data_IF_572989142229
#
_entry.id   IF_572989142229
#
_cell.length_a   1.000
_cell.length_b   1.000
_cell.length_c   1.000
_cell.angle_alpha   90.00
_cell.angle_beta   90.00
_cell.angle_gamma   90.00
#
_symmetry.space_group_name_H-M   'P 1'
#
loop_
_entity.id
_entity.type
_entity.pdbx_description
1 polymer ?
#
# COMPACT_ATOMS: atom_id res chain seq x y z
N UNK A 1 -7.84 20.92 -7.11
CA UNK A 1 -7.66 20.22 -6.18
C UNK A 1 -6.26 18.84 -6.78
N UNK A 2 -5.15 18.66 -5.98
CA UNK A 2 -3.97 18.52 -6.74
C UNK A 2 -4.39 16.88 -6.26
N UNK A 3 -5.07 16.19 -6.85
CA UNK A 3 -4.89 14.85 -6.87
C UNK A 3 -4.22 14.37 -8.23
N UNK A 4 -3.20 14.34 -7.98
CA UNK A 4 -1.70 13.78 -9.47
C UNK A 4 -1.88 12.40 -9.20
N UNK A 5 -2.80 12.51 -10.27
CA UNK A 5 -2.65 10.76 -10.83
C UNK A 5 -1.86 10.32 -11.65
N UNK A 6 -0.41 10.94 -11.74
CA UNK A 6 0.67 10.56 -12.49
C UNK A 6 1.56 9.62 -12.33
N UNK A 7 1.59 8.43 -12.54
CA UNK A 7 1.97 7.09 -11.88
C UNK A 7 3.92 7.97 -11.51
N UNK A 8 3.95 9.17 -12.53
CA UNK A 8 5.73 9.66 -11.82
C UNK A 8 4.98 10.78 -10.83
N UNK A 9 4.38 11.72 -10.54
CA UNK A 9 4.17 12.21 -9.19
C UNK A 9 4.00 11.64 -7.76
N UNK A 10 2.91 10.01 -8.22
CA UNK A 10 3.03 8.83 -7.08
C UNK A 10 4.45 8.42 -6.59
N UNK A 11 5.46 8.21 -7.47
CA UNK A 11 6.85 8.12 -7.55
C UNK A 11 7.62 9.35 -6.96
N UNK A 12 7.58 10.66 -7.38
CA UNK A 12 7.80 11.48 -6.94
C UNK A 12 7.75 11.97 -5.54
N UNK A 13 6.56 11.53 -4.94
CA UNK A 13 6.47 11.53 -3.40
C UNK A 13 6.94 10.22 -2.67
N UNK A 14 7.34 9.24 -3.27
CA UNK A 14 8.49 8.69 -2.98
C UNK A 14 10.12 9.02 -3.05
N UNK A 15 10.31 10.01 -3.69
CA UNK A 15 11.66 9.84 -3.82
C UNK A 15 12.48 11.38 -3.37
N UNK A 16 11.21 12.45 -3.20
CA UNK A 16 11.55 14.05 -2.89
C UNK A 16 11.88 14.06 -1.37
N UNK A 17 12.35 13.02 -0.68
CA UNK A 17 12.56 13.54 1.37
C UNK A 17 14.38 13.36 1.58
N UNK A 18 15.00 14.50 1.06
CA UNK A 18 16.14 14.48 0.84
C UNK A 18 17.29 15.44 1.04
N UNK A 19 16.33 17.32 1.79
CA UNK A 19 16.84 18.33 1.92
C UNK A 19 16.55 19.33 2.77
N UNK A 20 17.44 19.08 4.04
CA UNK A 20 16.51 19.68 5.33
C UNK A 20 15.85 20.90 5.49
N UNK A 21 16.07 21.57 5.03
CA UNK A 21 15.00 23.19 4.58
C UNK A 21 14.02 23.00 3.72
N UNK A 22 14.29 22.23 2.50
CA UNK A 22 13.59 22.05 1.33
C UNK A 22 12.60 21.19 2.00
N UNK A 23 12.82 20.82 2.96
CA UNK A 23 12.33 19.36 3.47
C UNK A 23 11.04 19.86 4.40
N UNK A 24 11.14 20.82 5.48
CA UNK A 24 9.82 21.52 5.86
C UNK A 24 8.86 21.78 5.00
N UNK A 25 9.61 22.74 3.98
CA UNK A 25 8.52 23.73 3.08
C UNK A 25 7.95 22.24 2.10
N UNK A 26 8.85 21.05 1.89
CA UNK A 26 7.73 20.20 0.84
C UNK A 26 7.10 19.33 2.15
N UNK A 27 7.26 19.02 3.03
CA UNK A 27 6.48 18.53 4.41
C UNK A 27 5.24 18.98 3.94
N UNK A 28 4.98 20.33 4.69
CA UNK A 28 4.32 21.49 4.80
C UNK A 28 3.04 21.85 3.70
N UNK A 29 3.49 21.38 2.26
CA UNK A 29 2.32 21.21 1.51
C UNK A 29 2.12 19.53 1.12
N UNK A 30 2.88 18.68 1.54
CA UNK A 30 2.69 17.22 1.59
C UNK A 30 1.40 17.12 2.45
N UNK A 31 1.62 17.58 4.04
CA UNK A 31 0.53 17.38 4.75
C UNK A 31 -0.34 17.98 4.43
N UNK A 32 -0.29 19.59 3.48
CA UNK A 32 -1.39 19.68 3.18
C UNK A 32 -2.49 19.25 2.27
N UNK A 33 -1.52 18.64 1.42
CA UNK A 33 -2.46 17.54 0.23
C UNK A 33 -2.91 16.48 0.64
N UNK A 34 -2.39 16.15 1.97
CA UNK A 34 -3.07 14.85 2.20
C UNK A 34 -4.50 14.87 3.18
N UNK A 35 -3.98 16.00 4.16
CA UNK A 35 -5.16 16.30 5.25
C UNK A 35 -6.36 17.01 3.90
N UNK A 36 -6.06 17.72 3.14
CA UNK A 36 -7.44 18.26 1.75
C UNK A 36 -7.80 16.67 1.22
N UNK A 37 -6.91 15.73 1.07
CA UNK A 37 -7.27 14.21 0.70
C UNK A 37 -8.71 13.73 1.46
N UNK A 38 -8.80 14.16 2.59
CA UNK A 38 -9.78 13.42 3.69
C UNK A 38 -11.03 13.69 2.98
N UNK A 39 -11.77 12.65 3.07
CA UNK A 39 -13.04 12.16 2.82
C UNK A 39 -14.19 13.18 4.11
N UNK A 40 -13.52 12.92 5.38
CA UNK A 40 -14.42 13.70 6.68
C UNK A 40 -13.70 14.47 7.09
N UNK A 41 -13.58 15.43 7.49
CA UNK A 41 -12.75 16.70 8.07
C UNK A 41 -13.49 16.85 9.63
N UNK A 42 -12.74 16.78 10.52
CA UNK A 42 -12.60 17.34 12.13
C UNK A 42 -12.07 18.19 12.53
N UNK A 43 -12.78 19.12 13.28
CA UNK A 43 -11.70 20.53 14.06
C UNK A 43 -10.34 20.55 13.74
N UNK A 44 -9.84 19.03 14.29
CA UNK A 44 -8.48 19.21 13.84
C UNK A 44 -7.65 18.63 12.74
N UNK A 45 -8.35 18.03 12.31
CA UNK A 45 -8.06 17.89 10.96
C UNK A 45 -7.56 19.17 10.22
N UNK A 46 -9.33 19.96 10.15
CA UNK A 46 -9.21 21.52 9.90
C UNK A 46 -8.16 22.31 10.37
N UNK A 47 -7.62 22.62 11.52
CA UNK A 47 -6.50 23.34 12.30
C UNK A 47 -5.19 22.42 12.06
N UNK A 48 -4.70 20.80 11.07
CA UNK A 48 -3.84 20.48 10.85
C UNK A 48 -3.72 20.97 9.32
N UNK A 49 -4.74 21.08 8.63
CA UNK A 49 -4.37 21.68 7.45
C UNK A 49 -4.10 23.32 7.51
N UNK A 50 -4.68 24.62 8.35
CA UNK A 50 -4.28 25.54 8.73
C UNK A 50 -2.64 25.78 8.98
N UNK A 51 -2.25 24.87 9.63
CA UNK A 51 -0.92 24.78 10.49
C UNK A 51 0.00 24.54 9.10
N UNK A 52 -0.47 23.18 8.60
CA UNK A 52 0.65 23.44 7.52
C UNK A 52 0.76 24.37 6.65
N UNK A 53 -0.37 25.04 6.03
CA UNK A 53 -0.15 26.20 5.70
C UNK A 53 0.16 27.44 6.21
N UNK A 54 0.46 27.57 7.19
CA UNK A 54 0.84 28.62 8.16
C UNK A 54 2.56 28.10 7.94
N UNK A 55 3.26 26.58 8.47
CA UNK A 55 4.66 26.53 8.11
C UNK A 55 4.82 26.74 6.83
N UNK A 56 4.28 26.38 5.62
CA UNK A 56 4.69 26.82 4.65
C UNK A 56 4.94 28.41 4.19
N UNK A 57 4.10 29.04 4.50
CA UNK A 57 4.37 30.84 4.32
C UNK A 57 5.50 31.30 5.68
N UNK A 58 5.68 30.63 6.15
CA UNK A 58 6.54 30.75 7.16
C UNK A 58 8.19 30.67 6.90
N UNK A 59 8.34 29.87 6.33
CA UNK A 59 9.03 29.30 5.79
C UNK A 59 9.46 29.05 3.87
N UNK A 60 8.70 29.44 3.34
CA UNK A 60 8.98 29.72 1.47
C UNK A 60 9.81 30.71 1.09
N UNK A 61 10.21 31.69 2.09
CA UNK A 61 11.27 32.58 1.63
C UNK A 61 12.56 32.00 1.35
N UNK A 62 13.12 30.80 2.20
CA UNK A 62 14.01 30.46 1.78
C UNK A 62 14.26 29.69 0.12
N UNK A 63 13.35 29.53 -0.17
CA UNK A 63 12.89 29.12 -1.57
C UNK A 63 13.19 30.50 -2.78
N UNK A 64 13.38 31.36 -2.43
CA UNK A 64 13.30 32.43 -2.97
C UNK A 64 15.14 32.77 -2.51
N UNK A 65 15.88 32.77 -1.44
CA UNK A 65 17.04 32.90 -1.32
C UNK A 65 17.86 32.15 -1.71
N UNK A 66 17.37 30.69 -2.19
CA UNK A 66 18.08 29.55 -2.92
C UNK A 66 17.53 29.45 -4.58
N UNK A 67 17.13 30.59 -4.72
CA UNK A 67 16.72 31.13 -6.34
C UNK A 67 16.23 29.78 -7.09
N UNK A 68 15.48 29.02 -6.19
CA UNK A 68 14.72 28.14 -6.56
C UNK A 68 13.09 28.47 -7.73
N UNK A 69 12.73 29.92 -6.69
CA UNK A 69 11.73 30.80 -7.61
C UNK A 69 11.67 32.25 -7.21
N UNK A 70 11.51 32.86 -7.76
CA UNK A 70 11.67 34.41 -7.80
C UNK A 70 10.18 34.63 -6.96
N UNK A 71 8.71 34.47 -7.46
CA UNK A 71 7.72 34.62 -6.17
C UNK A 71 6.75 34.21 -5.92
N UNK A 72 6.26 33.58 -4.78
CA UNK A 72 4.88 33.18 -4.66
C UNK A 72 3.64 33.53 -4.95
N UNK A 73 3.21 34.76 -5.93
CA UNK A 73 2.30 34.95 -6.86
C UNK A 73 1.80 33.77 -7.32
N UNK A 74 1.17 32.62 -7.35
CA UNK A 74 1.10 31.73 -8.04
C UNK A 74 -0.49 31.34 -7.29
N UNK A 75 -1.19 31.98 -8.81
CA UNK A 75 -2.90 31.47 -8.50
C UNK A 75 -3.08 30.30 -7.66
N UNK A 76 -2.46 28.64 -8.30
CA UNK A 76 -2.83 27.88 -7.56
C UNK A 76 -2.87 27.81 -5.71
N UNK A 77 -1.54 28.28 -5.36
CA UNK A 77 -1.11 28.34 -4.24
C UNK A 77 -1.79 29.67 -3.56
N UNK A 78 -2.38 30.45 -4.40
CA UNK A 78 -3.45 31.59 -3.65
C UNK A 78 -4.88 30.65 -3.35
N UNK A 79 -5.08 30.25 -4.35
CA UNK A 79 -6.43 28.89 -3.97
C UNK A 79 -6.23 27.80 -2.78
N UNK A 80 -5.27 27.64 -2.47
CA UNK A 80 -5.11 26.85 -1.59
C UNK A 80 -5.47 27.26 -0.04
N UNK A 81 -5.22 28.96 0.33
CA UNK A 81 -6.02 29.37 1.08
C UNK A 81 -7.05 29.54 1.28
N UNK A 82 -8.20 29.43 0.60
CA UNK A 82 -9.52 29.33 0.36
C UNK A 82 -9.86 28.42 0.96
N UNK A 83 -8.76 26.98 0.69
CA UNK A 83 -9.19 25.57 1.24
C UNK A 83 -10.31 25.21 2.48
N UNK A 84 -9.93 26.12 3.72
CA UNK A 84 -10.35 25.79 5.09
C UNK A 84 -11.98 26.63 5.09
N UNK A 85 -12.18 27.86 4.76
CA UNK A 85 -12.87 28.33 4.33
C UNK A 85 -14.24 27.60 3.58
N UNK A 86 -13.74 26.85 2.38
CA UNK A 86 -14.60 26.48 1.47
C UNK A 86 -15.06 25.00 2.26
N UNK A 87 -14.38 24.47 2.68
CA UNK A 87 -14.76 22.97 3.44
C UNK A 87 -15.53 23.17 4.52
N UNK A 88 -15.30 24.27 5.60
CA UNK A 88 -16.65 24.28 6.65
C UNK A 88 -17.67 24.87 6.23
N UNK A 89 -18.04 25.50 5.18
CA UNK A 89 -19.77 25.95 4.61
C UNK A 89 -20.08 24.34 3.57
N UNK A 90 -19.15 24.42 2.39
CA UNK A 90 -19.25 22.96 1.60
C UNK A 90 -19.04 21.42 1.20
N UNK A 91 -18.70 21.05 2.68
CA UNK A 91 -17.81 19.59 2.93
C UNK A 91 -16.53 19.99 2.28
N UNK A 92 -16.10 17.97 2.29
CA UNK A 92 -14.69 17.63 2.00
C UNK A 92 -14.69 18.13 0.38
N UNK A 93 -13.25 18.01 0.12
CA UNK A 93 -12.76 18.19 -1.09
C UNK A 93 -12.72 16.96 -2.42
N UNK A 94 -13.28 16.27 -1.65
CA UNK A 94 -13.68 14.54 -2.52
C UNK A 94 -14.61 15.00 -3.50
N UNK A 95 -13.98 14.36 -5.46
CA UNK A 95 -15.23 14.61 -6.32
C UNK A 95 -15.11 16.01 -6.98
N UNK A 96 -13.88 17.22 -6.68
CA UNK A 96 -13.42 18.33 -7.05
C UNK A 96 -12.30 18.21 -7.64
N UNK A 97 -12.17 16.87 -8.20
CA UNK A 97 -10.52 16.44 -9.41
C UNK A 97 -10.75 17.27 -10.43
N UNK A 98 -9.85 17.93 -11.40
CA UNK A 98 -9.93 18.49 -12.77
C UNK A 98 -9.95 17.15 -13.67
N UNK A 99 -9.61 15.63 -13.27
CA UNK A 99 -9.66 14.98 -13.86
C UNK A 99 -11.31 14.41 -14.87
N UNK A 100 -12.28 15.15 -13.39
CA UNK A 100 -13.38 14.69 -13.90
C UNK A 100 -14.09 15.58 -15.13
N UNK A 101 -13.88 16.86 -15.19
CA UNK A 101 -14.30 17.52 -15.94
C UNK A 101 -13.37 17.19 -17.14
N UNK A 102 -11.98 16.90 -17.04
CA UNK A 102 -11.15 16.74 -18.42
C UNK A 102 -11.52 15.46 -19.02
N UNK A 103 -12.12 14.27 -18.18
CA UNK A 103 -12.73 13.31 -18.88
C UNK A 103 -13.71 13.59 -19.88
N UNK A 104 -14.48 14.34 -19.18
CA UNK A 104 -15.77 14.29 -19.78
C UNK A 104 -15.66 15.80 -20.98
N UNK A 105 -14.31 16.02 -21.15
CA UNK A 105 -14.26 17.49 -21.65
C UNK A 105 -13.45 16.47 -22.99
N UNK A 106 -12.91 15.23 -22.70
CA UNK A 106 -12.38 14.19 -23.83
C UNK A 106 -13.33 13.40 -24.67
N UNK A 107 -14.85 12.93 -23.87
CA UNK A 107 -15.44 11.91 -24.36
C UNK A 107 -16.88 13.32 -24.77
N UNK A 108 -16.49 14.09 -24.46
CA UNK A 108 -17.84 14.86 -24.63
C UNK A 108 -17.55 16.11 -25.91
N UNK A 109 -15.96 16.54 -25.76
CA UNK A 109 -16.33 17.92 -26.27
C UNK A 109 -15.18 17.40 -27.23
N UNK A 110 -13.53 16.54 -26.95
CA UNK A 110 -12.47 16.37 -28.36
C UNK A 110 -13.33 15.17 -28.94
N UNK A 111 -14.02 14.23 -28.57
CA UNK A 111 -14.18 13.04 -29.65
C UNK A 111 -15.41 13.49 -30.49
N UNK A 112 -16.45 14.50 -29.60
CA UNK A 112 -17.36 14.89 -30.54
C UNK A 112 -17.06 15.97 -31.94
N UNK A 113 -16.01 16.94 -31.43
CA UNK A 113 -15.36 17.68 -32.23
C UNK A 113 -14.89 16.83 -33.58
N UNK A 114 -14.08 15.52 -33.42
CA UNK A 114 -13.51 14.90 -34.28
C UNK A 114 -14.46 14.45 -35.15
N UNK A 115 -15.46 13.58 -34.30
CA UNK A 115 -16.43 13.26 -35.09
C UNK A 115 -17.41 14.18 -36.02
N UNK A 116 -17.33 15.58 -35.63
CA UNK A 116 -17.72 16.36 -36.37
C UNK A 116 -17.02 16.80 -38.11
N UNK A 117 -17.60 17.54 -38.90
CA UNK A 117 -16.61 18.37 -39.86
C UNK A 117 -16.35 19.34 -39.47
N UNK A 118 -16.11 19.70 -38.34
CA UNK A 118 -15.47 21.20 -38.45
C UNK A 118 -16.14 22.52 -38.48
N UNK A 119 -16.79 22.39 -39.54
CA UNK A 119 -17.58 23.72 -39.82
C UNK A 119 -19.32 23.70 -39.18
N UNK A 120 -19.58 24.85 -38.42
CA UNK A 120 -20.56 24.70 -37.56
C UNK A 120 -20.81 23.65 -36.90
N UNK A 121 -19.86 23.43 -35.86
CA UNK A 121 -19.49 22.26 -35.38
C UNK A 121 -20.94 21.71 -34.20
N UNK A 122 -20.89 23.23 -33.76
CA UNK A 122 -21.85 22.77 -32.43
C UNK A 122 -23.20 22.16 -32.41
N UNK A 123 -23.79 22.35 -33.21
CA UNK A 123 -25.11 21.54 -33.73
C UNK A 123 -24.75 19.75 -34.04
N UNK A 124 -23.58 19.99 -34.89
CA UNK A 124 -23.11 18.64 -34.59
C UNK A 124 -22.50 17.82 -33.62
N UNK A 125 -21.97 18.38 -32.93
CA UNK A 125 -21.51 17.82 -31.41
C UNK A 125 -22.49 17.50 -30.49
N UNK A 126 -23.79 18.33 -30.99
CA UNK A 126 -25.09 17.99 -29.63
C UNK A 126 -25.75 16.68 -30.17
N UNK A 127 -26.02 16.85 -31.29
CA UNK A 127 -26.56 15.65 -32.64
C UNK A 127 -25.32 13.95 -31.77
N UNK A 128 -24.48 14.28 -31.79
CA UNK A 128 -23.43 13.29 -31.88
C UNK A 128 -23.11 12.85 -30.42
N UNK A 129 -23.33 13.69 -29.27
CA UNK A 129 -23.80 12.60 -27.81
C UNK A 129 -25.06 12.91 -27.65
N UNK A 130 -26.03 13.35 -28.38
CA UNK A 130 -27.54 12.38 -28.27
C UNK A 130 -27.32 11.21 -28.86
N UNK A 131 -26.57 10.60 -29.87
CA UNK A 131 -26.71 9.65 -30.13
C UNK A 131 -25.89 8.84 -29.41
N UNK A 132 -24.70 9.18 -28.88
CA UNK A 132 -23.63 8.34 -27.63
C UNK A 132 -25.14 8.12 -26.82
N UNK A 133 -25.71 9.00 -26.20
CA UNK A 133 -26.92 8.66 -25.03
C UNK A 133 -28.00 7.86 -25.48
N UNK A 134 -28.37 7.93 -26.30
CA UNK A 134 -29.07 6.73 -26.97
C UNK A 134 -28.29 5.32 -26.99
N UNK A 135 -27.41 5.33 -27.54
CA UNK A 135 -26.55 3.71 -27.28
C UNK A 135 -26.56 3.55 -26.34
N UNK A 136 -25.98 4.22 -25.51
CA UNK A 136 -25.69 3.95 -24.01
C UNK A 136 -27.04 3.66 -23.38
N UNK A 137 -27.81 4.30 -23.47
CA UNK A 137 -29.22 3.78 -22.58
C UNK A 137 -29.99 2.46 -23.50
N UNK A 138 -29.68 2.60 -24.67
CA UNK A 138 -30.41 0.79 -25.64
C UNK A 138 -29.17 -0.34 -24.94
N UNK A 139 -27.73 0.11 -24.73
CA UNK A 139 -27.17 -0.85 -24.70
C UNK A 139 -26.87 -1.32 -22.78
N UNK A 140 -27.47 -0.18 -21.88
CA UNK A 140 -27.71 -0.88 -20.47
C UNK A 140 -28.75 -1.53 -20.26
N UNK A 141 -30.17 -1.39 -21.00
CA UNK A 141 -30.91 -1.63 -21.46
C UNK A 141 -31.02 -3.14 -21.67
N UNK A 142 -30.21 -3.69 -22.73
CA UNK A 142 -29.86 -4.93 -22.79
C UNK A 142 -29.18 -6.05 -21.73
N UNK A 143 -27.76 -4.63 -21.45
CA UNK A 143 -27.76 -5.74 -20.55
C UNK A 143 -28.33 -6.00 -19.15
N UNK A 144 -29.55 -5.15 -18.47
CA UNK A 144 -29.83 -5.26 -17.33
C UNK A 144 -30.93 -6.26 -17.63
N UNK A 145 -31.75 -6.52 -19.35
CA UNK A 145 -32.46 -7.89 -19.76
C UNK A 145 -31.62 -9.32 -19.80
N UNK A 146 -30.28 -9.42 -19.79
CA UNK A 146 -29.56 -10.47 -19.59
C UNK A 146 -29.77 -10.99 -18.05
N UNK A 147 -29.33 -9.75 -17.38
CA UNK A 147 -28.91 -10.28 -16.13
C UNK A 147 -29.82 -10.69 -15.78
N UNK A 148 -31.69 -10.25 -15.65
CA UNK A 148 -32.34 -10.86 -15.23
C UNK A 148 -32.77 -12.48 -16.13
N UNK A 149 -32.27 -12.82 -17.45
CA UNK A 149 -32.48 -13.86 -17.92
C UNK A 149 -31.35 -15.18 -17.24
N UNK A 150 -30.00 -14.64 -16.64
CA UNK A 150 -29.42 -15.16 -16.00
C UNK A 150 -29.94 -15.84 -14.48
N UNK A 151 -30.51 -14.72 -14.00
CA UNK A 151 -31.18 -14.85 -12.78
C UNK A 151 -32.35 -15.53 -12.47
N UNK A 152 -32.66 -16.55 -13.81
CA UNK A 152 -34.02 -17.01 -13.98
C UNK A 152 -33.39 -18.48 -14.24
N UNK A 153 -31.83 -18.90 -14.80
CA UNK A 153 -31.35 -19.74 -15.43
C UNK A 153 -29.99 -20.01 -14.47
N UNK A 154 -29.93 -20.47 -12.82
CA UNK A 154 -29.22 -21.12 -12.34
C UNK A 154 -29.57 -22.61 -11.86
N UNK A 155 -28.70 -23.42 -13.27
CA UNK A 155 -28.73 -25.16 -12.76
C UNK A 155 -27.67 -25.38 -13.82
N UNK A 156 -26.21 -25.47 -13.10
CA UNK A 156 -25.09 -26.41 -13.83
C UNK A 156 -24.85 -26.22 -14.82
N UNK A 157 -23.50 -25.77 -15.45
CA UNK A 157 -22.52 -26.51 -15.58
C UNK A 157 -21.21 -25.64 -15.62
N UNK A 158 -19.85 -26.32 -14.78
CA UNK A 158 -18.39 -25.63 -15.02
C UNK A 158 -17.43 -26.65 -15.82
N UNK A 159 -17.27 -26.08 -17.15
CA UNK A 159 -16.34 -26.86 -18.25
C UNK A 159 -14.72 -27.34 -17.56
N UNK A 160 -14.44 -27.87 -17.68
CA UNK A 160 -13.09 -28.19 -16.47
C UNK A 160 -11.58 -28.38 -18.58
N UNK A 161 -12.27 -27.46 -19.28
CA UNK A 161 -10.56 -27.38 -20.29
C UNK A 161 -10.51 -26.00 -20.78
N UNK A 162 -10.38 -24.62 -20.24
CA UNK A 162 -9.26 -24.13 -20.20
C UNK A 162 -8.15 -23.70 -19.42
N UNK A 163 -7.26 -24.20 -20.57
CA UNK A 163 -5.46 -24.16 -20.04
C UNK A 163 -5.36 -22.81 -20.51
N UNK A 164 -4.81 -21.76 -19.44
CA UNK A 164 -4.28 -20.41 -19.60
C UNK A 164 -2.82 -20.73 -19.48
N UNK A 165 -1.87 -19.83 -20.21
CA UNK A 165 -0.82 -20.14 -20.21
C UNK A 165 -0.75 -18.56 -19.51
N UNK A 166 0.18 -18.99 -18.58
CA UNK A 166 0.69 -18.18 -16.94
C UNK A 166 2.06 -16.87 -18.01
N UNK A 167 1.92 -15.94 -18.05
CA UNK A 167 2.37 -15.02 -18.15
C UNK A 167 2.16 -13.59 -18.56
N UNK A 168 1.30 -13.41 -17.87
CA UNK A 168 0.96 -11.71 -17.53
C UNK A 168 -0.17 -11.41 -16.40
N UNK A 169 0.51 -10.49 -15.46
CA UNK A 169 -0.09 -9.41 -14.68
C UNK A 169 -0.34 -9.65 -13.48
N UNK A 170 0.57 -8.87 -12.50
CA UNK A 170 0.32 -9.24 -11.48
C UNK A 170 -0.73 -8.58 -10.39
N UNK A 171 -2.08 -8.32 -11.13
CA UNK A 171 -3.67 -7.53 -10.41
C UNK A 171 -4.30 -8.67 -11.14
N UNK A 172 -4.26 -9.68 -11.88
CA UNK A 172 -5.18 -10.88 -11.99
C UNK A 172 -5.47 -11.65 -10.80
N UNK A 173 -4.76 -12.17 -10.19
CA UNK A 173 -4.23 -13.10 -8.73
C UNK A 173 -4.93 -12.05 -8.26
N UNK A 174 -5.29 -11.00 -7.66
CA UNK A 174 -5.75 -9.88 -6.71
C UNK A 174 -7.47 -10.04 -6.99
N UNK A 175 -7.91 -10.11 -8.40
CA UNK A 175 -9.04 -9.86 -8.82
C UNK A 175 -9.39 -11.26 -9.10
N UNK A 176 -8.80 -12.40 -8.66
CA UNK A 176 -8.93 -13.65 -9.06
C UNK A 176 -9.42 -14.23 -6.86
N UNK A 177 -8.62 -13.80 -6.15
CA UNK A 177 -9.35 -13.81 -5.04
C UNK A 177 -9.88 -12.81 -4.43
N UNK A 178 -10.25 -12.16 -5.05
CA UNK A 178 -11.58 -10.76 -5.13
C UNK A 178 -13.32 -11.89 -5.63
N UNK A 179 -13.31 -12.50 -6.41
CA UNK A 179 -14.31 -12.78 -6.86
C UNK A 179 -14.29 -14.89 -6.06
N UNK A 180 -13.32 -14.96 -5.48
CA UNK A 180 -13.07 -15.99 -4.54
C UNK A 180 -13.35 -15.75 -3.00
N UNK A 181 -13.34 -14.71 -2.60
CA UNK A 181 -14.14 -14.38 -1.15
C UNK A 181 -15.40 -14.65 -0.72
N UNK A 182 -15.94 -15.05 0.13
CA UNK A 182 -17.23 -15.59 0.59
C UNK A 182 -18.26 -14.19 0.22
N UNK A 183 -18.95 -13.58 -0.82
CA UNK A 183 -19.50 -12.53 -1.08
C UNK A 183 -20.75 -12.54 0.08
N UNK A 184 -21.06 -13.48 1.02
CA UNK A 184 -22.06 -13.21 1.63
C UNK A 184 -21.46 -12.84 3.57
N UNK A 185 -21.28 -11.30 3.37
CA UNK A 185 -21.36 -10.60 4.66
C UNK A 185 -22.69 -10.00 4.39
N UNK A 186 -23.25 -10.15 5.37
CA UNK A 186 -24.27 -8.86 5.52
C UNK A 186 -24.03 -7.73 6.10
N UNK A 187 -24.08 -6.69 5.92
CA UNK A 187 -23.39 -5.14 6.36
C UNK A 187 -23.38 -4.87 7.58
N UNK A 188 -23.26 -5.68 8.56
CA UNK A 188 -23.61 -5.14 9.49
C UNK A 188 -22.74 -5.96 10.87
N UNK A 189 -21.56 -6.48 10.09
CA UNK A 189 -20.18 -6.36 11.27
C UNK A 189 -19.01 -5.62 10.56
N UNK A 190 -18.17 -5.17 11.50
CA UNK A 190 -17.10 -4.81 11.06
C UNK A 190 -16.27 -6.04 10.63
N UNK A 191 -15.33 -5.51 9.62
CA UNK A 191 -14.87 -6.80 8.60
C UNK A 191 -13.13 -6.29 9.31
N UNK A 192 -13.07 -7.79 10.43
CA UNK A 192 -11.70 -7.74 11.05
C UNK A 192 -10.62 -7.63 10.12
N UNK A 193 -9.35 -7.37 10.10
CA UNK A 193 -8.46 -7.20 9.13
C UNK A 193 -8.02 -8.88 9.17
N UNK A 194 -8.44 -9.40 7.72
CA UNK A 194 -8.30 -11.40 7.03
C UNK A 194 -6.96 -11.20 6.26
N UNK A 195 -6.12 -12.19 6.90
CA UNK A 195 -4.82 -12.69 5.99
C UNK A 195 -5.26 -13.94 4.94
N UNK A 196 -5.48 -13.19 3.72
CA UNK A 196 -5.79 -15.03 2.55
C UNK A 196 -3.92 -14.43 2.17
N UNK A 197 -3.91 -16.09 2.25
CA UNK A 197 -3.19 -16.89 1.25
C UNK A 197 -3.26 -17.75 0.11
N UNK A 198 -2.78 -18.12 -0.75
CA UNK A 198 -2.57 -19.16 -1.96
C UNK A 198 -3.45 -20.34 -1.36
N UNK A 199 -3.95 -21.26 -1.88
CA UNK A 199 -4.84 -22.39 -1.23
C UNK A 199 -3.52 -23.39 -1.62
N UNK A 200 -2.42 -23.15 -2.32
CA UNK A 200 -1.43 -24.08 -2.50
C UNK A 200 -0.06 -22.86 -1.94
N UNK A 201 0.78 -23.97 -1.39
CA UNK A 201 1.99 -23.04 -1.48
C UNK A 201 3.02 -22.96 -2.58
N UNK A 202 3.39 -22.28 -2.80
CA UNK A 202 4.29 -21.87 -4.41
C UNK A 202 5.87 -22.52 -4.24
N UNK A 203 5.99 -22.97 -2.75
CA UNK A 203 7.01 -23.68 -2.61
C UNK A 203 7.15 -24.62 -1.90
N UNK A 204 6.37 -25.74 -1.98
CA UNK A 204 6.05 -26.95 -0.84
C UNK A 204 7.17 -27.75 -0.79
N UNK A 205 7.50 -28.36 0.71
CA UNK A 205 8.56 -29.03 1.39
C UNK A 205 9.72 -28.34 1.52
N UNK A 206 10.06 -27.18 1.56
CA UNK A 206 11.37 -26.49 1.32
C UNK A 206 12.18 -26.80 2.50
N UNK A 207 13.71 -26.99 2.47
CA UNK A 207 14.32 -27.48 3.23
C UNK A 207 14.99 -26.24 4.37
N UNK A 208 15.31 -26.17 5.97
CA UNK A 208 15.64 -25.09 6.38
C UNK A 208 17.08 -24.45 5.61
N UNK A 209 17.94 -25.27 5.18
CA UNK A 209 18.91 -25.29 4.56
C UNK A 209 18.57 -24.25 3.02
N UNK A 210 17.76 -24.18 2.43
CA UNK A 210 17.34 -23.72 1.49
C UNK A 210 17.20 -22.16 2.10
N UNK A 211 16.19 -22.53 3.09
CA UNK A 211 15.56 -21.01 3.66
C UNK A 211 16.50 -20.28 4.26
N UNK A 212 17.70 -20.81 4.79
CA UNK A 212 18.71 -19.71 5.48
C UNK A 212 19.44 -19.42 4.11
N UNK A 213 20.19 -20.27 2.82
CA UNK A 213 20.69 -19.56 1.84
C UNK A 213 19.64 -18.34 0.94
N UNK A 214 18.40 -19.08 0.47
CA UNK A 214 17.66 -18.32 -0.44
C UNK A 214 16.98 -17.00 0.34
N UNK A 215 16.40 -17.23 1.11
CA UNK A 215 15.83 -15.87 2.21
C UNK A 215 16.65 -15.51 3.41
N UNK A 216 18.13 -15.82 3.25
CA UNK A 216 18.93 -15.32 4.76
C UNK A 216 18.26 -14.93 5.76
N UNK A 217 17.96 -16.03 6.12
CA UNK A 217 17.03 -16.71 7.45
C UNK A 217 18.36 -17.32 8.50
N UNK A 218 19.23 -16.81 8.89
CA UNK A 218 20.55 -17.45 9.57
C UNK A 218 20.00 -18.27 10.99
N UNK A 219 18.81 -17.32 11.62
CA UNK A 219 18.29 -17.17 12.70
C UNK A 219 16.80 -18.00 12.67
N UNK A 220 16.72 -18.86 11.88
CA UNK A 220 15.09 -19.22 11.49
C UNK A 220 14.93 -20.87 12.90
N UNK A 221 15.83 -21.45 12.60
CA UNK A 221 15.60 -22.62 13.97
C UNK A 221 15.61 -22.35 14.99
N UNK A 222 16.35 -21.12 15.47
CA UNK A 222 16.55 -20.55 16.66
C UNK A 222 15.00 -19.84 17.05
N UNK A 223 14.45 -18.65 16.07
CA UNK A 223 13.07 -18.32 16.27
C UNK A 223 12.40 -19.25 16.30
N UNK A 224 11.86 -19.97 15.60
CA UNK A 224 11.21 -21.16 15.76
C UNK A 224 11.20 -21.84 16.85
N UNK A 225 12.28 -22.52 17.51
CA UNK A 225 12.26 -22.98 18.89
C UNK A 225 11.78 -21.92 19.71
N UNK A 226 12.09 -20.68 19.53
CA UNK A 226 11.48 -20.06 21.01
C UNK A 226 10.41 -19.94 20.99
N UNK A 227 9.49 -19.73 19.48
CA UNK A 227 8.06 -19.77 19.31
C UNK A 227 7.31 -20.63 19.25
N UNK A 228 7.28 -22.23 19.08
CA UNK A 228 7.23 -23.18 19.94
C UNK A 228 7.33 -23.35 21.45
N UNK A 229 8.01 -23.17 22.01
CA UNK A 229 8.23 -22.80 23.45
C UNK A 229 7.55 -22.24 23.91
N UNK A 230 7.39 -21.00 23.59
CA UNK A 230 5.93 -20.36 23.88
C UNK A 230 4.93 -19.87 24.15
N UNK A 231 4.24 -20.66 22.32
CA UNK A 231 3.06 -20.80 21.69
C UNK A 231 2.45 -22.10 21.73
N UNK A 232 3.54 -22.92 22.16
CA UNK A 232 2.85 -24.53 21.94
C UNK A 232 3.95 -25.34 22.94
N UNK A 233 3.86 -25.20 23.97
CA UNK A 233 4.32 -25.79 25.23
C UNK A 233 4.47 -27.34 25.70
N UNK A 234 3.24 -27.75 25.23
CA UNK A 234 2.97 -29.46 25.06
C UNK A 234 3.57 -30.03 24.01
N UNK A 235 4.55 -29.18 23.27
CA UNK A 235 5.10 -30.02 21.51
C UNK A 235 6.34 -30.13 22.10
N UNK A 236 6.86 -31.75 22.21
CA UNK A 236 8.19 -31.88 22.41
C UNK A 236 8.88 -32.38 21.39
N UNK A 237 8.78 -31.75 19.95
CA UNK A 237 9.19 -32.16 19.13
C UNK A 237 10.25 -30.85 18.97
N UNK A 238 11.49 -31.00 18.53
CA UNK A 238 11.97 -30.12 18.61
C UNK A 238 12.73 -29.79 17.22
N UNK A 239 12.15 -29.01 16.43
CA UNK A 239 12.62 -28.43 14.96
C UNK A 239 14.15 -28.40 14.55
N UNK A 240 14.58 -29.43 13.96
CA UNK A 240 15.90 -29.52 13.50
C UNK A 240 16.30 -29.17 11.46
N UNK A 241 16.80 -29.21 10.83
CA UNK A 241 17.99 -29.01 9.91
C UNK A 241 17.35 -29.84 8.57
N UNK A 242 16.38 -30.45 8.74
CA UNK A 242 16.06 -31.73 8.09
C UNK A 242 14.78 -31.62 7.92
N UNK A 243 14.42 -30.85 8.59
CA UNK A 243 12.59 -30.11 8.66
C UNK A 243 11.93 -29.50 7.22
N UNK A 244 11.09 -29.79 7.11
CA UNK A 244 10.44 -29.55 5.55
C UNK A 244 9.23 -28.50 5.49
N UNK A 245 9.65 -27.07 5.28
CA UNK A 245 7.82 -26.29 5.40
C UNK A 245 7.29 -25.74 4.05
N UNK A 246 6.10 -25.50 4.38
CA UNK A 246 5.39 -25.20 3.19
C UNK A 246 5.62 -23.56 2.92
N UNK A 247 6.13 -22.88 2.14
CA UNK A 247 6.33 -21.29 1.84
C UNK A 247 5.52 -20.95 0.12
N UNK A 248 5.22 -19.97 1.16
CA UNK A 248 4.26 -18.74 0.82
C UNK A 248 4.77 -17.88 -0.18
N UNK A 249 4.65 -17.32 -1.45
CA UNK A 249 5.66 -16.04 -2.43
C UNK A 249 4.78 -14.85 -1.44
N UNK A 250 3.57 -14.78 -1.02
CA UNK A 250 2.92 -13.64 -0.75
C UNK A 250 1.58 -13.60 0.05
N UNK A 251 1.41 -12.98 1.12
CA UNK A 251 -0.07 -12.92 1.69
C UNK A 251 -0.44 -11.38 1.63
N UNK A 252 -2.31 -11.60 1.12
CA UNK A 252 -2.79 -9.93 0.85
C UNK A 252 -4.01 -10.06 2.60
N UNK A 253 -3.45 -8.75 2.61
CA UNK A 253 -4.40 -8.27 3.72
C UNK A 253 -5.25 -7.81 3.50
N UNK A 254 -6.31 -8.08 3.96
CA UNK A 254 -7.68 -7.37 3.52
C UNK A 254 -8.22 -6.49 4.70
N UNK A 255 -8.18 -4.78 4.87
CA UNK A 255 -8.31 -4.17 5.99
C UNK A 255 -9.72 -3.11 5.48
N UNK A 256 -10.12 -3.38 7.14
CA UNK A 256 -11.68 -2.30 6.77
C UNK A 256 -11.25 -1.40 6.02
N UNK A 257 -12.76 -0.54 5.18
CA UNK A 257 -12.96 0.80 5.52
C UNK A 257 -12.59 1.86 6.22
N UNK A 258 -11.75 2.51 5.96
CA UNK A 258 -11.10 3.49 6.94
C UNK A 258 -12.20 4.99 5.69
N UNK A 259 -13.09 5.41 7.12
CA UNK A 259 -14.33 6.33 6.31
C UNK A 259 -13.49 7.88 6.17
N UNK A 260 -12.49 7.86 6.85
CA UNK A 260 -11.59 9.14 5.99
C UNK A 260 -10.80 9.00 5.07
N UNK A 261 -10.56 8.03 4.33
CA UNK A 261 -10.11 7.90 3.37
C UNK A 261 -10.78 6.88 2.43
N UNK A 262 -11.70 5.79 2.40
CA UNK A 262 -12.48 5.39 1.58
C UNK A 262 -13.33 4.09 2.05
N UNK A 263 -14.33 3.77 1.22
CA UNK A 263 -15.26 3.29 1.94
C UNK A 263 -15.40 1.46 1.34
N UNK A 264 -14.17 1.48 0.63
CA UNK A 264 -13.94 0.29 0.11
C UNK A 264 -13.31 -0.32 1.17
N UNK A 265 -12.92 -2.00 1.29
CA UNK A 265 -11.92 -2.35 1.86
C UNK A 265 -10.64 -2.33 1.04
N UNK A 266 -9.18 -2.18 1.59
CA UNK A 266 -8.15 -2.09 1.09
C UNK A 266 -7.51 -3.57 1.10
N UNK A 267 -7.16 -3.99 -0.40
CA UNK A 267 -6.10 -5.28 -0.41
C UNK A 267 -4.61 -4.87 -0.73
N UNK A 268 -3.93 -5.52 0.72
CA UNK A 268 -2.56 -4.61 1.11
C UNK A 268 -1.74 -6.32 0.70
N UNK A 269 -0.84 -6.12 -0.14
CA UNK A 269 -0.68 -7.42 -0.45
C UNK A 269 1.14 -7.01 0.31
N UNK A 270 1.96 -7.95 0.89
CA UNK A 270 3.04 -8.50 1.35
C UNK A 270 4.37 -9.88 0.73
N UNK A 271 5.01 -9.21 -0.31
CA UNK A 271 5.71 -10.77 -0.75
C UNK A 271 6.93 -10.99 0.22
N UNK A 272 7.21 -12.33 0.18
CA UNK A 272 8.12 -12.41 0.79
C UNK A 272 9.18 -13.61 0.08
N UNK A 273 9.52 -13.26 -1.29
CA UNK A 273 10.08 -14.12 -2.66
C UNK A 273 12.05 -13.95 -2.42
N UNK A 274 12.53 -14.63 -2.74
CA UNK A 274 14.18 -14.64 -2.80
C UNK A 274 14.55 -14.65 -4.34
N UNK A 275 15.78 -14.19 -4.62
CA UNK A 275 16.05 -13.83 -6.19
C UNK A 275 16.05 -15.41 -6.70
N UNK A 276 15.46 -15.54 -8.25
CA UNK A 276 15.52 -16.15 -8.71
C UNK A 276 16.10 -16.48 -9.78
N UNK A 277 16.70 -17.11 -10.23
CA UNK A 277 17.59 -17.18 -11.21
C UNK A 277 17.00 -17.36 -12.21
N UNK A 278 17.20 -16.74 -13.86
CA UNK A 278 16.63 -16.96 -14.50
C UNK A 278 16.86 -18.78 -15.31
N UNK A 279 15.20 -19.17 -15.60
CA UNK A 279 15.26 -20.31 -16.06
C UNK A 279 15.41 -20.54 -17.38
N UNK A 280 15.73 -21.69 -18.61
CA UNK A 280 15.82 -21.57 -19.34
C UNK A 280 14.40 -21.20 -20.42
N UNK A 281 15.09 -20.26 -21.24
CA UNK A 281 14.23 -19.42 -22.45
C UNK A 281 13.66 -17.74 -21.10
N UNK A 282 14.29 -16.99 -19.86
CA UNK A 282 13.84 -16.28 -19.26
C UNK A 282 15.05 -15.28 -19.68
N UNK A 283 14.90 -13.97 -20.08
CA UNK A 283 16.39 -13.13 -20.28
C UNK A 283 16.70 -12.77 -19.25
N UNK A 284 15.94 -12.72 -17.97
CA UNK A 284 16.46 -12.21 -16.94
C UNK A 284 15.84 -12.86 -15.72
N UNK A 285 16.39 -12.72 -14.83
CA UNK A 285 16.34 -13.18 -13.35
C UNK A 285 15.23 -12.27 -12.50
N UNK A 286 14.62 -12.99 -11.10
CA UNK A 286 13.47 -12.23 -10.84
C UNK A 286 14.38 -11.50 -9.44
N UNK A 287 14.47 -10.22 -9.52
CA UNK A 287 14.97 -10.30 -7.92
C UNK A 287 14.36 -10.02 -6.67
N UNK A 288 15.38 -10.45 -5.83
CA UNK A 288 14.53 -10.68 -4.16
C UNK A 288 13.85 -9.73 -3.86
N UNK A 289 12.37 -9.88 -3.31
CA UNK A 289 11.55 -9.06 -2.83
C UNK A 289 11.23 -9.47 -1.10
N UNK A 290 11.19 -8.60 -0.42
CA UNK A 290 10.93 -8.72 0.93
C UNK A 290 10.15 -7.78 1.42
N UNK A 291 9.21 -7.62 1.45
CA UNK A 291 8.68 -6.05 1.54
C UNK A 291 8.92 -5.88 3.53
N UNK A 292 8.49 -4.55 3.92
CA UNK A 292 8.58 -4.46 4.88
C UNK A 292 6.80 -4.30 5.93
N UNK A 293 6.50 -4.97 6.89
CA UNK A 293 5.05 -4.60 7.48
C UNK A 293 5.36 -3.93 8.80
N UNK A 294 4.39 -3.07 9.32
CA UNK A 294 4.09 -3.13 10.69
C UNK A 294 3.54 -4.18 11.22
N UNK A 295 3.86 -4.93 12.82
CA UNK A 295 3.59 -5.74 13.53
C UNK A 295 3.01 -5.04 14.74
N UNK A 296 1.65 -5.55 15.55
CA UNK A 296 1.24 -5.04 16.87
C UNK A 296 2.29 -6.19 17.85
N UNK A 297 2.18 -5.49 18.61
CA UNK A 297 3.34 -6.35 19.94
C UNK A 297 1.62 -6.61 21.02
N UNK A 298 0.20 -6.16 20.92
CA UNK A 298 -1.27 -6.36 21.35
C UNK A 298 -2.09 -7.27 20.86
N UNK A 299 -3.01 -7.67 21.05
CA UNK A 299 -4.59 -7.92 20.49
C UNK A 299 -5.02 -7.24 19.80
N UNK A 300 -5.00 -7.82 18.51
CA UNK A 300 -6.01 -6.80 17.54
C UNK A 300 -6.60 -5.69 17.50
N UNK A 301 -5.70 -4.68 17.18
CA UNK A 301 -6.64 -3.25 16.85
C UNK A 301 -6.89 -3.38 15.56
N UNK A 302 -8.28 -3.82 15.16
CA UNK A 302 -8.94 -3.99 13.70
C UNK A 302 -8.34 -2.64 13.10
N UNK A 303 -8.34 -1.63 13.68
CA UNK A 303 -7.99 -0.01 13.56
C UNK A 303 -7.02 0.63 13.85
N UNK A 304 -5.80 0.35 13.19
CA UNK A 304 -4.86 1.15 14.35
C UNK A 304 -4.92 2.69 13.75
N UNK A 305 -5.12 3.16 15.25
CA UNK A 305 -5.22 5.04 15.26
C UNK A 305 -3.86 5.60 15.78
N UNK A 306 -3.18 5.53 16.22
CA UNK A 306 -1.92 5.36 16.09
C UNK A 306 -0.21 4.51 15.79
N UNK A 307 0.71 4.84 16.01
CA UNK A 307 2.13 3.94 15.96
C UNK A 307 2.03 3.31 17.65
N UNK A 308 1.33 3.33 18.33
CA UNK A 308 1.54 3.15 19.71
C UNK A 308 1.44 1.48 20.10
N UNK A 309 2.41 0.61 19.85
CA UNK A 309 2.60 -0.75 20.13
C UNK A 309 2.35 -1.55 18.88
N UNK A 310 3.08 -1.10 18.03
CA UNK A 310 3.21 -1.50 16.69
C UNK A 310 5.08 -1.22 16.72
N UNK A 311 5.55 -2.45 15.73
CA UNK A 311 6.49 -2.16 15.61
C UNK A 311 7.18 -2.89 13.75
N UNK A 312 8.31 -1.80 13.21
CA UNK A 312 8.57 -2.41 12.04
C UNK A 312 9.11 -3.57 11.86
N UNK A 313 8.94 -4.59 10.78
CA UNK A 313 10.04 -5.89 10.88
C UNK A 313 9.90 -5.73 9.06
N UNK A 314 10.79 -6.56 8.76
CA UNK A 314 10.85 -6.75 7.18
C UNK A 314 10.51 -8.64 7.06
N UNK A 315 9.46 -8.92 6.19
CA UNK A 315 8.72 -10.26 6.25
C UNK A 315 9.46 -11.11 5.10
N UNK A 316 10.72 -12.32 5.46
CA UNK A 316 11.71 -13.05 4.96
C UNK A 316 10.86 -14.40 4.39
N UNK A 317 10.35 -15.03 5.02
CA UNK A 317 9.59 -16.24 4.89
C UNK A 317 8.27 -16.03 4.91
N UNK A 318 7.00 -16.71 4.20
CA UNK A 318 5.65 -16.74 5.09
C UNK A 318 5.53 -18.33 4.85
N UNK A 319 5.24 -18.99 5.77
CA UNK A 319 5.31 -20.54 5.58
C UNK A 319 4.26 -20.93 7.02
N UNK A 320 3.86 -22.48 6.37
CA UNK A 320 3.11 -23.20 7.57
C UNK A 320 3.89 -24.31 8.21
N UNK A 321 3.57 -24.50 9.69
CA UNK A 321 3.95 -25.60 10.29
C UNK A 321 3.67 -26.76 9.97
N UNK A 322 4.63 -27.85 9.63
CA UNK A 322 4.49 -29.33 9.44
C UNK A 322 3.50 -29.42 10.22
N UNK A 323 2.68 -30.87 9.95
CA UNK A 323 1.83 -31.20 10.79
C UNK A 323 2.12 -32.40 12.02
N UNK A 324 3.50 -32.70 12.04
CA UNK A 324 4.58 -33.08 13.01
C UNK A 324 4.62 -32.07 14.30
N UNK A 325 4.09 -30.51 14.21
CA UNK A 325 4.55 -29.79 15.02
C UNK A 325 3.48 -29.23 15.91
N UNK A 326 1.69 -29.53 15.32
CA UNK A 326 0.65 -29.83 15.57
C UNK A 326 -0.35 -29.28 14.46
N UNK A 327 -1.54 -29.53 14.74
CA UNK A 327 -2.63 -29.26 14.10
C UNK A 327 -3.32 -27.88 14.54
N UNK A 328 -3.05 -27.09 13.56
CA UNK A 328 -4.36 -25.88 13.69
C UNK A 328 -3.52 -24.43 14.01
N UNK A 329 -1.83 -24.78 14.15
CA UNK A 329 -1.33 -23.76 14.10
C UNK A 329 -1.67 -22.58 12.75
N UNK A 330 -2.22 -21.34 12.56
CA UNK A 330 -2.36 -20.73 11.37
C UNK A 330 -0.93 -20.41 10.74
N UNK A 331 -0.97 -19.87 9.72
CA UNK A 331 0.43 -19.54 8.74
C UNK A 331 1.11 -18.64 9.75
N UNK A 332 2.45 -18.70 9.59
CA UNK A 332 2.96 -18.42 10.21
C UNK A 332 4.31 -16.94 9.82
N UNK A 333 5.29 -16.61 10.09
CA UNK A 333 5.94 -15.47 9.58
C UNK A 333 7.34 -15.06 9.88
N UNK A 334 8.57 -15.91 8.82
CA UNK A 334 9.56 -15.29 9.70
C UNK A 334 10.10 -13.69 9.76
N UNK A 335 10.38 -13.09 10.28
CA UNK A 335 10.15 -11.42 10.61
C UNK A 335 11.79 -11.15 11.18
N UNK A 336 12.65 -10.15 10.49
CA UNK A 336 13.93 -9.46 10.91
C UNK A 336 13.55 -7.97 11.61
N UNK A 337 13.67 -7.97 12.67
CA UNK A 337 13.13 -6.44 13.29
C UNK A 337 13.87 -5.40 12.70
N UNK A 338 12.90 -4.33 13.18
CA UNK A 338 13.37 -2.94 13.05
C UNK A 338 13.38 -3.00 14.64
N UNK A 339 14.29 -1.46 15.10
CA UNK A 339 14.50 -0.49 16.50
C UNK A 339 12.60 -0.46 16.38
N UNK A 340 12.65 -0.29 17.62
CA UNK A 340 10.77 0.47 18.16
C UNK A 340 10.59 1.92 17.55
N UNK A 341 10.22 2.42 17.06
CA UNK A 341 9.64 3.50 16.66
C UNK A 341 9.96 4.85 17.74
N UNK A 342 11.10 5.24 17.19
CA UNK A 342 11.63 6.66 17.71
C UNK A 342 10.64 7.54 17.96
N UNK A 343 11.12 8.61 18.23
CA UNK A 343 9.95 10.32 18.66
C UNK A 343 10.15 10.42 17.00
N UNK A 344 9.66 11.35 16.08
CA UNK A 344 9.72 11.74 15.17
C UNK A 344 10.77 12.28 14.65
N UNK A 345 11.47 12.93 13.75
CA UNK A 345 12.54 13.34 13.61
C UNK A 345 11.97 14.72 13.57
N UNK A 346 12.62 16.05 14.50
CA UNK A 346 12.37 17.45 13.79
C UNK A 346 12.24 18.30 12.86
N UNK A 347 12.83 17.79 11.93
CA UNK A 347 13.25 18.24 10.77
C UNK A 347 12.40 17.99 9.77
N UNK A 348 12.72 16.58 9.43
CA UNK A 348 11.19 16.02 9.02
C UNK A 348 9.93 15.42 9.15
N UNK A 349 9.69 15.22 10.61
CA UNK A 349 8.72 14.98 11.30
C UNK A 349 8.49 13.66 11.38
N UNK A 350 9.37 12.51 10.25
CA UNK A 350 8.96 11.01 10.58
C UNK A 350 10.00 10.37 11.64
N UNK A 351 8.98 9.49 11.94
CA UNK A 351 9.27 8.31 12.71
C UNK A 351 11.46 7.30 12.13
N UNK A 352 11.83 8.04 13.00
CA UNK A 352 13.45 6.80 12.83
C UNK A 352 12.93 5.20 13.32
N UNK A 353 13.41 4.33 12.43
CA UNK A 353 14.41 3.07 12.82
C UNK A 353 15.69 2.66 12.07
N UNK A 354 16.23 1.75 12.86
CA UNK A 354 17.42 1.11 12.41
C UNK A 354 16.85 -0.30 12.49
N UNK A 355 18.07 -1.06 11.64
CA UNK A 355 18.10 -2.62 12.05
C UNK A 355 18.29 -3.16 13.33
N UNK A 356 17.75 -4.06 14.28
CA UNK A 356 17.58 -4.44 15.62
C UNK A 356 18.41 -5.79 15.80
N UNK A 357 19.73 -5.31 16.18
CA UNK A 357 20.58 -6.04 16.47
C UNK A 357 20.49 -6.71 17.84
N UNK A 358 20.67 -7.96 17.93
CA UNK A 358 21.26 -9.01 19.51
C UNK A 358 22.88 -9.35 18.72
N UNK A 359 23.37 -9.70 20.08
CA UNK A 359 24.71 -9.93 19.68
C UNK A 359 25.20 -9.70 18.68
N UNK A 360 25.33 -9.27 17.73
CA UNK A 360 25.95 -8.98 16.15
C UNK A 360 25.37 -9.87 15.32
N UNK A 361 24.17 -9.82 15.90
CA UNK A 361 23.46 -10.85 14.40
C UNK A 361 21.95 -9.80 14.57
N UNK A 362 21.17 -10.31 13.27
CA UNK A 362 19.70 -9.74 13.01
C UNK A 362 18.62 -10.07 14.17
N UNK A 363 17.91 -9.32 14.92
CA UNK A 363 16.98 -9.76 16.35
C UNK A 363 15.91 -10.45 14.80
N UNK A 364 15.68 -11.04 15.37
CA UNK A 364 14.32 -12.27 14.30
C UNK A 364 13.55 -12.71 15.36
N UNK A 365 12.33 -13.32 14.73
CA UNK A 365 11.37 -14.07 15.38
C UNK A 365 10.53 -14.46 14.07
N UNK A 366 9.99 -16.07 14.85
CA UNK A 366 8.66 -16.34 13.81
C UNK A 366 7.56 -15.76 14.86
N UNK A 367 6.94 -15.34 13.67
CA UNK A 367 4.78 -14.57 14.76
C UNK A 367 3.98 -15.20 13.73
N UNK A 368 3.22 -15.15 14.49
CA UNK A 368 1.68 -15.42 13.50
C UNK A 368 1.30 -14.20 12.54
N UNK A 369 1.08 -14.91 11.70
CA UNK A 369 0.32 -14.14 10.19
C UNK A 369 -0.57 -12.81 10.83
N UNK A 370 -1.27 -13.67 11.76
CA UNK A 370 -2.29 -12.20 12.02
C UNK A 370 -1.76 -10.75 12.82
N UNK A 371 -0.39 -11.18 13.55
CA UNK A 371 -0.20 -10.21 13.86
C UNK A 371 0.30 -8.74 13.43
N UNK A 372 0.57 -9.08 11.98
CA UNK A 372 0.99 -8.42 10.83
C UNK A 372 -0.30 -7.42 10.37
N UNK A 373 0.00 -6.01 10.50
CA UNK A 373 -1.37 -5.30 10.45
C UNK A 373 -1.31 -4.75 8.93
N UNK A 374 -0.76 -4.35 8.18
CA UNK A 374 -0.61 -3.41 7.36
C UNK A 374 1.35 -3.57 6.83
N UNK A 375 1.52 -3.15 5.28
CA UNK A 375 2.48 -3.24 4.82
C UNK A 375 3.11 -1.66 5.21
N UNK A 376 4.65 -1.82 5.39
CA UNK A 376 4.64 -0.15 5.64
C UNK A 376 6.08 0.30 4.72
N UNK A 377 6.32 1.28 3.89
CA UNK A 377 7.60 1.73 3.61
C UNK A 377 8.56 2.30 4.14
N UNK A 378 10.02 2.09 4.02
CA UNK A 378 11.13 2.53 4.91
C UNK A 378 11.65 3.44 3.61
N UNK A 379 12.39 4.33 4.11
CA UNK A 379 13.38 5.44 3.48
C UNK A 379 14.46 5.49 3.85
N UNK A 380 15.77 5.07 3.08
CA UNK A 380 16.57 4.55 3.67
C UNK A 380 17.23 6.51 4.10
N UNK A 381 17.92 6.90 5.26
CA UNK A 381 18.13 8.13 5.69
C UNK A 381 19.66 8.53 4.70
N UNK A 382 19.50 9.42 3.78
CA UNK A 382 20.90 9.94 3.13
C UNK A 382 21.97 10.46 3.97
N UNK A 383 23.15 10.42 4.26
CA UNK A 383 24.18 10.48 5.08
C UNK A 383 24.46 11.97 4.18
N UNK A 384 25.41 12.75 4.31
CA UNK A 384 26.24 13.75 3.97
C UNK A 384 26.69 13.54 2.01
N UNK A 385 27.19 11.83 2.24
CA UNK A 385 27.38 11.66 1.26
C UNK A 385 26.40 10.00 1.37
N UNK A 386 26.47 9.57 -0.28
CA UNK A 386 25.19 8.69 -0.87
C UNK A 386 26.31 7.53 -0.83
N UNK A 387 26.19 6.55 -0.48
CA UNK A 387 26.74 5.33 -1.26
C UNK A 387 26.90 4.76 -2.60
N UNK A 388 27.74 5.08 -3.56
CA UNK A 388 27.46 4.74 -4.87
C UNK A 388 26.97 2.92 -5.31
N UNK A 389 27.23 2.00 -4.24
CA UNK A 389 26.87 0.57 -4.54
C UNK A 389 24.88 0.69 -4.13
N UNK A 390 24.47 1.82 -3.22
CA UNK A 390 23.48 1.59 -3.72
C UNK A 390 22.25 1.39 -4.64
N UNK A 391 21.82 0.21 -4.79
CA UNK A 391 20.71 0.01 -5.90
C UNK A 391 19.66 -0.42 -5.07
N UNK A 392 18.54 -0.60 -5.84
CA UNK A 392 17.09 -1.16 -5.36
C UNK A 392 17.27 -2.12 -4.91
N UNK A 393 18.00 -2.93 -5.15
CA UNK A 393 17.74 -4.35 -4.66
C UNK A 393 18.86 -4.84 -3.53
N UNK A 394 19.79 -3.76 -3.27
CA UNK A 394 20.67 -4.17 -1.69
C UNK A 394 20.63 -2.58 -1.00
N UNK A 395 19.72 -1.70 -0.86
CA UNK A 395 19.67 -0.12 -0.02
C UNK A 395 19.25 -1.12 0.85
N UNK A 396 18.33 -1.54 1.11
CA UNK A 396 17.53 -1.97 2.57
C UNK A 396 18.85 -3.21 3.70
N UNK A 397 19.96 -3.78 2.60
CA UNK A 397 20.54 -4.22 3.52
C UNK A 397 21.87 -3.72 4.20
N UNK A 398 22.29 -2.68 2.92
CA UNK A 398 23.52 -2.05 3.49
C UNK A 398 22.94 -0.73 4.05
N UNK A 399 22.02 0.07 4.26
CA UNK A 399 21.63 0.64 5.06
C UNK A 399 21.37 0.60 6.59
N UNK A 400 21.63 1.70 7.58
CA UNK A 400 21.46 1.55 8.72
C UNK A 400 20.41 1.92 9.57
N UNK A 401 20.32 3.19 9.35
CA UNK A 401 19.06 4.16 9.58
C UNK A 401 17.75 4.46 8.73
N UNK A 402 16.71 4.44 8.83
CA UNK A 402 15.86 4.74 7.64
C UNK A 402 14.25 5.20 8.46
N UNK A 403 13.76 6.56 7.92
CA UNK A 403 12.33 6.64 8.43
C UNK A 403 11.18 6.39 7.69
N UNK A 404 10.10 5.81 8.67
CA UNK A 404 9.34 5.29 8.57
C UNK A 404 7.92 6.37 7.26
N UNK A 405 7.92 6.09 5.76
CA UNK A 405 7.10 6.74 4.92
C UNK A 405 5.62 6.90 5.51
N UNK A 406 5.24 8.36 6.24
CA UNK A 406 3.90 8.41 6.44
C UNK A 406 3.00 8.86 5.65
N UNK A 407 3.59 8.79 3.74
CA UNK A 407 3.12 9.40 2.83
C UNK A 407 2.90 8.63 1.48
N UNK A 408 2.79 7.20 2.18
CA UNK A 408 2.61 6.01 0.97
C UNK A 408 1.18 6.29 0.27
N UNK A 409 0.68 6.48 1.62
CA UNK A 409 -1.25 6.70 1.70
C UNK A 409 -1.85 7.01 2.48
N UNK A 410 -3.23 7.48 2.32
CA UNK A 410 -3.75 8.73 3.22
C UNK A 410 -4.42 7.76 4.53
N UNK A 411 -4.58 6.07 4.82
CA UNK A 411 -4.51 5.97 5.62
C UNK A 411 -3.27 5.74 6.84
N UNK A 412 -2.22 5.57 6.42
CA UNK A 412 -0.76 5.76 7.02
C UNK A 412 -0.30 6.59 7.36
N UNK A 413 -0.55 7.79 6.57
CA UNK A 413 -0.58 9.63 6.48
C UNK A 413 -1.57 9.58 7.71
N UNK A 414 -2.91 9.26 8.18
CA UNK A 414 -3.84 9.17 9.03
C UNK A 414 -3.34 8.66 10.75
N UNK A 415 -2.56 7.34 10.26
CA UNK A 415 -2.40 6.99 11.62
C UNK A 415 -1.04 7.81 12.48
N UNK A 416 -0.30 8.28 11.24
CA UNK A 416 0.57 9.37 11.77
C UNK A 416 0.06 10.47 12.43
N UNK A 417 -0.72 10.83 11.81
CA UNK A 417 -1.48 11.96 12.09
C UNK A 417 -1.86 12.32 13.54
N UNK A 418 -1.19 12.73 14.66
CA UNK A 418 -1.76 13.30 16.16
C UNK A 418 -2.76 14.00 15.87
N UNK A 419 -4.43 13.51 16.04
CA UNK A 419 -5.18 14.16 15.85
C UNK A 419 -6.09 14.15 14.43
N UNK A 420 -6.60 12.51 14.25
CA UNK A 420 -7.37 12.64 12.65
C UNK A 420 -8.52 12.23 13.42
#
# INVERSE_FOLDING_TARGET
VIKTTGIEHKEMQHVFVGLLAVLVVARAILDFSYYAQLRMHTVDSLDGLESALAVFHTNKDILQELEVHDHFNIPKLHQISHFVKSITPFGSTDGFNTELPERLHTDFAKDAYRASNKHDYEEQMALWLQWQEAIFLRSSYLDWLSERSQSATVSSYTDPNRRYDLDSDSDAEIEELRSTAPTNASPSLPIDVVHILAKTPAHPRQSVDHLITAHGTTMFLPALKSFLHEHIPCNNIIPGPHDQFDVYRQVVIVTPPDPRASDSPKWLRIRATPEVQPGPGQKHGTPARFDMALISDGVRTSNLRTFEGVRVAQVRVIFTLPHQFQVGSGPLAYVKWFTPLREPDPSCGLHQVSRSTHQLQQNAAVIHLDKIVCPCHLIPKLGPSVDPRWMSANVYEMAHDFYLNTFIDLETFCISARSV
#
